data_IF_585356250437
#
_entry.id   IF_585356250437
#
_cell.length_a   1.000
_cell.length_b   1.000
_cell.length_c   1.000
_cell.angle_alpha   90.00
_cell.angle_beta   90.00
_cell.angle_gamma   90.00
#
_symmetry.space_group_name_H-M   'P 1'
#
loop_
_entity.id
_entity.type
_entity.pdbx_description
1 polymer ?
#
# COMPACT_ATOMS: atom_id res chain seq x y z
N UNK A 1 13.07 -6.65 5.90
CA UNK A 1 13.16 -5.26 4.81
C UNK A 1 11.81 -3.96 4.94
N UNK A 2 12.47 -3.01 5.08
CA UNK A 2 11.21 -2.10 4.74
C UNK A 2 10.79 -2.19 3.30
N UNK A 3 9.76 -2.76 2.95
CA UNK A 3 9.06 -3.34 1.34
C UNK A 3 8.24 -1.81 0.79
N UNK A 4 8.71 -0.89 1.23
CA UNK A 4 7.98 0.47 0.19
C UNK A 4 9.65 0.78 -0.24
N UNK A 5 10.83 0.57 0.07
CA UNK A 5 11.63 0.85 -0.16
C UNK A 5 12.88 -0.36 -0.64
N UNK A 6 12.13 -0.64 -2.16
CA UNK A 6 13.11 -1.53 -2.74
C UNK A 6 13.83 -1.09 -4.20
N UNK A 7 14.75 -1.32 -3.71
CA UNK A 7 15.84 -0.34 -4.80
C UNK A 7 15.71 -1.73 -6.22
N UNK A 8 16.24 -0.89 -7.34
CA UNK A 8 16.61 -1.92 -8.69
C UNK A 8 17.47 -3.07 -8.28
N UNK A 9 17.38 -4.25 -8.36
CA UNK A 9 18.01 -5.22 -8.80
C UNK A 9 18.63 -5.88 -10.25
N UNK A 10 19.66 -6.47 -10.40
CA UNK A 10 19.92 -7.03 -11.55
C UNK A 10 19.29 -7.85 -12.21
N UNK A 11 18.14 -8.70 -11.00
CA UNK A 11 16.99 -9.69 -11.67
C UNK A 11 15.69 -9.08 -12.36
N UNK A 12 15.53 -7.36 -11.90
CA UNK A 12 14.50 -7.03 -12.68
C UNK A 12 14.84 -6.40 -13.97
N UNK A 13 15.87 -6.37 -14.57
CA UNK A 13 16.23 -6.24 -16.31
C UNK A 13 15.76 -7.61 -16.89
N UNK A 14 14.70 -7.01 -17.83
CA UNK A 14 14.85 -8.32 -18.82
C UNK A 14 15.86 -8.92 -19.42
N UNK A 15 15.54 -10.14 -19.87
CA UNK A 15 17.17 -10.97 -20.36
C UNK A 15 15.88 -12.12 -21.45
N UNK A 16 16.37 -12.30 -22.79
CA UNK A 16 15.94 -13.27 -22.92
C UNK A 16 16.80 -14.09 -23.47
N UNK A 17 16.16 -15.58 -23.99
CA UNK A 17 16.65 -16.55 -23.43
C UNK A 17 17.88 -16.89 -24.47
N UNK A 18 18.04 -16.15 -25.67
CA UNK A 18 19.33 -16.22 -26.06
C UNK A 18 20.70 -15.18 -26.03
N UNK A 19 20.42 -14.47 -24.77
CA UNK A 19 20.73 -13.23 -24.66
C UNK A 19 21.82 -13.61 -23.39
N UNK A 20 23.70 -13.16 -23.37
CA UNK A 20 24.56 -13.18 -22.59
C UNK A 20 23.84 -13.03 -21.38
N UNK A 21 24.50 -13.63 -20.24
CA UNK A 21 24.27 -13.06 -19.20
C UNK A 21 24.74 -11.76 -18.85
N UNK A 22 26.38 -12.20 -19.43
CA UNK A 22 27.08 -10.58 -18.85
C UNK A 22 26.47 -9.24 -19.76
N UNK A 23 25.73 -9.33 -20.57
CA UNK A 23 25.46 -8.56 -21.73
C UNK A 23 25.11 -7.12 -20.70
N UNK A 24 24.65 -6.26 -20.79
CA UNK A 24 24.85 -4.69 -20.49
C UNK A 24 23.47 -4.52 -20.58
N UNK A 25 22.52 -4.19 -19.91
CA UNK A 25 20.85 -3.95 -19.86
C UNK A 25 20.64 -2.70 -18.89
N UNK A 26 19.47 -2.09 -20.00
CA UNK A 26 18.74 -0.99 -19.76
C UNK A 26 17.55 -1.27 -19.21
N UNK A 27 16.49 -0.68 -18.06
CA UNK A 27 15.45 -0.52 -18.15
C UNK A 27 14.75 0.86 -18.12
N UNK A 28 13.57 1.07 -18.04
CA UNK A 28 12.98 2.52 -17.12
C UNK A 28 11.36 1.65 -17.04
N UNK A 29 10.83 2.82 -15.79
CA UNK A 29 9.45 2.59 -15.61
C UNK A 29 8.73 3.99 -15.51
N UNK A 30 7.71 4.42 -15.97
CA UNK A 30 7.52 5.65 -15.97
C UNK A 30 5.47 5.77 -15.55
N UNK A 31 5.81 6.61 -14.70
CA UNK A 31 4.25 6.87 -14.09
C UNK A 31 3.51 8.39 -14.53
N UNK A 32 2.78 8.27 -15.37
CA UNK A 32 1.94 9.37 -15.58
C UNK A 32 0.94 9.83 -14.56
N UNK A 33 0.81 10.90 -13.83
CA UNK A 33 0.08 11.44 -13.29
C UNK A 33 -0.95 12.94 -14.64
N UNK A 34 -2.18 12.25 -14.49
CA UNK A 34 -2.99 13.35 -15.05
C UNK A 34 -4.32 13.78 -14.37
N UNK A 35 -3.80 14.75 -14.61
CA UNK A 35 -5.06 16.22 -13.42
C UNK A 35 -6.27 16.57 -15.06
N UNK A 36 -7.71 16.20 -14.79
CA UNK A 36 -8.75 16.26 -15.40
C UNK A 36 -9.21 17.67 -15.16
N UNK A 37 -9.24 18.81 -14.48
CA UNK A 37 -9.84 19.74 -14.15
C UNK A 37 -9.02 20.86 -13.58
N UNK A 38 -8.52 22.00 -14.18
CA UNK A 38 -7.90 22.78 -13.96
C UNK A 38 -8.79 24.58 -13.49
N UNK A 39 -10.24 24.34 -13.29
CA UNK A 39 -10.63 25.10 -13.44
C UNK A 39 -11.07 25.63 -11.60
N UNK A 40 -9.93 26.20 -11.23
CA UNK A 40 -10.14 27.24 -9.82
C UNK A 40 -9.74 25.94 -8.59
N UNK A 41 -9.33 24.51 -8.85
CA UNK A 41 -9.94 23.98 -7.99
C UNK A 41 -8.04 24.09 -7.07
N UNK A 42 -7.70 24.81 -5.85
CA UNK A 42 -5.96 25.18 -5.34
C UNK A 42 -5.76 23.78 -4.98
N UNK A 43 -6.27 22.83 -5.67
CA UNK A 43 -5.37 21.50 -5.29
C UNK A 43 -4.23 20.80 -6.19
N UNK A 44 -3.92 21.82 -7.31
CA UNK A 44 -2.72 21.45 -7.45
C UNK A 44 -1.34 22.06 -7.35
N UNK A 45 -0.87 21.71 -6.29
CA UNK A 45 0.03 21.88 -5.76
C UNK A 45 1.12 22.91 -6.36
N UNK A 46 1.40 24.03 -5.88
CA UNK A 46 2.37 24.13 -6.91
C UNK A 46 4.26 24.51 -6.70
N UNK A 47 3.75 23.04 -5.58
CA UNK A 47 5.03 22.45 -5.02
C UNK A 47 5.17 21.50 -6.54
N UNK A 48 5.03 21.43 -7.69
CA UNK A 48 5.00 20.14 -8.51
C UNK A 48 5.22 20.98 -9.47
N UNK A 49 6.56 21.63 -9.30
CA UNK A 49 7.96 21.97 -10.40
C UNK A 49 7.61 20.81 -11.01
N UNK A 50 7.96 20.95 -12.75
CA UNK A 50 7.65 20.55 -14.13
C UNK A 50 6.36 19.35 -13.91
N UNK A 51 5.29 20.38 -14.44
CA UNK A 51 3.49 19.94 -14.81
C UNK A 51 4.33 20.60 -16.35
N UNK A 52 3.41 19.66 -17.05
CA UNK A 52 3.23 20.16 -18.30
C UNK A 52 1.72 19.72 -18.91
N UNK A 53 1.72 20.67 -20.16
CA UNK A 53 0.39 20.29 -20.73
C UNK A 53 0.19 19.09 -21.73
N UNK A 54 -0.51 18.49 -21.80
CA UNK A 54 -0.51 17.61 -22.87
C UNK A 54 -0.92 18.05 -23.95
N UNK A 55 -0.17 17.61 -25.14
CA UNK A 55 -0.55 18.02 -26.82
C UNK A 55 -1.85 17.05 -26.90
N UNK A 56 -2.11 16.41 -27.00
CA UNK A 56 -2.95 15.35 -27.50
C UNK A 56 -4.16 15.77 -26.52
N UNK A 57 -4.56 16.40 -25.68
CA UNK A 57 -4.99 16.09 -25.05
C UNK A 57 -6.02 17.93 -23.92
N UNK A 58 -4.84 18.49 -23.99
CA UNK A 58 -4.65 19.89 -23.20
C UNK A 58 -4.67 19.35 -21.54
N UNK A 59 -4.93 18.13 -20.93
CA UNK A 59 -4.90 18.17 -20.17
C UNK A 59 -3.43 18.79 -18.92
N UNK A 60 -3.15 18.56 -18.05
CA UNK A 60 -2.03 18.91 -17.39
C UNK A 60 -1.61 17.09 -16.61
N UNK A 61 -0.26 17.24 -17.20
CA UNK A 61 0.27 16.40 -16.70
C UNK A 61 1.95 16.33 -16.08
N UNK A 62 1.76 14.93 -15.25
CA UNK A 62 3.16 15.17 -14.55
C UNK A 62 3.65 13.76 -14.82
N UNK A 63 4.62 13.52 -15.02
CA UNK A 63 6.07 12.79 -15.64
C UNK A 63 6.58 12.36 -14.68
N UNK A 64 6.95 11.08 -14.31
CA UNK A 64 8.20 10.57 -13.68
C UNK A 64 8.68 9.40 -14.01
N UNK A 65 10.15 9.38 -14.36
CA UNK A 65 10.84 8.36 -15.37
C UNK A 65 11.91 7.83 -14.43
N UNK A 66 11.69 6.65 -14.44
CA UNK A 66 12.73 5.93 -13.25
C UNK A 66 13.60 5.52 -14.31
N UNK A 67 15.12 5.34 -14.44
CA UNK A 67 15.93 5.16 -15.53
C UNK A 67 16.79 4.09 -14.47
N UNK A 68 17.04 3.25 -15.24
CA UNK A 68 18.46 2.22 -14.96
C UNK A 68 19.10 1.05 -15.51
N UNK A 69 20.52 1.13 -15.36
CA UNK A 69 21.46 0.69 -16.00
C UNK A 69 22.24 -0.22 -14.74
N UNK A 70 22.15 -1.49 -15.92
CA UNK A 70 23.17 -3.16 -15.69
C UNK A 70 24.17 -3.11 -16.25
N UNK A 71 25.35 -2.97 -15.50
CA UNK A 71 26.91 -3.03 -15.99
C UNK A 71 27.72 -4.48 -15.39
N UNK A 72 28.80 -5.06 -16.16
CA UNK A 72 29.44 -6.29 -15.62
C UNK A 72 30.63 -5.61 -15.37
N UNK A 73 31.30 -4.32 -15.60
CA UNK A 73 32.64 -4.22 -16.38
C UNK A 73 33.37 -4.73 -15.54
N UNK A 74 33.49 -4.12 -13.77
CA UNK A 74 33.55 -5.14 -12.57
C UNK A 74 33.38 -5.80 -12.13
N UNK A 75 31.84 -6.34 -11.76
CA UNK A 75 31.16 -6.84 -10.85
C UNK A 75 30.41 -8.06 -11.85
N UNK A 76 31.04 -9.23 -11.74
CA UNK A 76 30.37 -10.52 -12.30
C UNK A 76 28.82 -10.84 -12.05
N UNK A 77 28.82 -10.05 -10.59
CA UNK A 77 27.23 -9.98 -10.33
C UNK A 77 25.79 -8.90 -10.54
N UNK A 78 26.44 -7.52 -11.14
CA UNK A 78 26.57 -6.82 -11.94
C UNK A 78 26.29 -5.97 -11.14
N UNK A 79 26.29 -4.78 -11.59
CA UNK A 79 26.49 -3.09 -10.81
C UNK A 79 24.87 -2.49 -11.29
N UNK A 80 24.24 -1.53 -10.59
CA UNK A 80 23.01 -1.28 -10.89
C UNK A 80 23.11 0.46 -10.67
N UNK A 81 23.00 0.96 -11.81
CA UNK A 81 23.35 2.51 -11.56
C UNK A 81 21.45 3.15 -11.71
N UNK A 82 20.72 3.36 -10.79
CA UNK A 82 19.43 4.09 -10.92
C UNK A 82 19.56 5.48 -10.70
N UNK A 83 18.64 5.89 -11.58
CA UNK A 83 18.11 7.53 -11.96
C UNK A 83 16.84 7.94 -12.00
N UNK A 84 16.17 9.02 -11.36
CA UNK A 84 14.59 9.70 -11.26
C UNK A 84 14.64 10.88 -11.50
N UNK A 85 14.29 11.19 -12.83
CA UNK A 85 13.54 12.34 -13.50
C UNK A 85 11.73 12.70 -13.55
N UNK A 86 11.89 14.03 -14.00
CA UNK A 86 10.91 14.67 -14.34
C UNK A 86 10.97 14.47 -15.92
N UNK A 87 9.94 13.98 -16.20
CA UNK A 87 9.83 14.60 -17.72
C UNK A 87 8.96 15.53 -18.31
N UNK A 88 9.41 16.37 -18.91
CA UNK A 88 8.83 17.65 -19.66
C UNK A 88 7.99 17.58 -21.07
N UNK A 89 6.68 17.06 -21.02
CA UNK A 89 5.75 16.65 -22.22
C UNK A 89 5.00 15.59 -22.17
N UNK A 90 4.71 15.16 -23.21
CA UNK A 90 4.55 13.68 -23.50
C UNK A 90 4.70 13.15 -24.45
N UNK A 91 6.39 13.35 -24.96
CA UNK A 91 6.83 12.23 -25.99
C UNK A 91 7.11 11.38 -25.37
N UNK A 92 7.00 10.13 -25.86
CA UNK A 92 7.29 8.65 -26.00
C UNK A 92 8.92 8.35 -25.48
N UNK A 93 9.83 9.28 -26.84
CA UNK A 93 11.21 9.08 -26.13
C UNK A 93 12.06 10.61 -25.84
N UNK A 94 11.96 11.14 -24.76
CA UNK A 94 12.25 12.23 -24.01
C UNK A 94 13.76 12.46 -24.10
N UNK A 95 14.10 13.55 -24.49
CA UNK A 95 16.09 14.35 -24.60
C UNK A 95 16.08 14.27 -23.59
N UNK A 96 17.31 14.55 -23.37
CA UNK A 96 18.45 14.46 -22.16
C UNK A 96 17.77 16.53 -21.71
N UNK A 97 17.45 17.24 -22.73
CA UNK A 97 17.07 18.46 -22.01
C UNK A 97 15.42 19.05 -21.40
N UNK A 98 15.09 17.24 -22.03
CA UNK A 98 13.55 17.24 -21.44
C UNK A 98 13.32 16.69 -19.96
N UNK A 99 14.47 16.41 -19.33
CA UNK A 99 14.61 15.18 -18.07
C UNK A 99 15.62 16.80 -17.21
N UNK A 100 14.51 16.59 -15.92
CA UNK A 100 15.00 17.40 -14.77
C UNK A 100 14.72 16.11 -13.33
N UNK A 101 16.35 16.33 -12.85
CA UNK A 101 15.81 15.46 -11.32
C UNK A 101 15.13 15.76 -10.52
N UNK A 102 14.30 14.48 -10.11
CA UNK A 102 13.08 14.88 -9.15
C UNK A 102 13.90 14.95 -7.81
N UNK A 103 13.43 16.21 -7.28
CA UNK A 103 14.31 16.15 -5.60
C UNK A 103 13.00 15.27 -4.76
N UNK A 104 14.01 15.11 -3.85
CA UNK A 104 13.16 14.23 -2.50
C UNK A 104 11.99 14.44 -2.00
N UNK A 105 11.95 16.07 -1.67
CA UNK A 105 11.16 16.71 -1.66
C UNK A 105 10.06 16.71 -2.10
N UNK A 106 9.40 17.18 -3.65
CA UNK A 106 8.75 16.51 -4.52
C UNK A 106 8.10 15.08 -4.40
N UNK A 107 8.92 13.89 -4.31
CA UNK A 107 9.41 12.81 -4.90
C UNK A 107 8.46 12.41 -3.40
N UNK A 108 8.59 13.04 -2.08
CA UNK A 108 8.05 12.58 -0.72
C UNK A 108 6.26 13.68 -0.83
N UNK A 109 6.03 14.47 -1.71
CA UNK A 109 4.88 15.13 -1.59
C UNK A 109 3.76 13.76 -2.06
N UNK A 110 4.27 12.70 -2.92
CA UNK A 110 3.47 11.60 -3.59
C UNK A 110 3.60 10.83 -2.25
N UNK A 111 2.61 10.19 -1.67
CA UNK A 111 2.72 9.50 -0.79
C UNK A 111 2.37 7.66 -1.00
N UNK A 112 2.96 6.82 -1.18
CA UNK A 112 2.78 5.50 -1.63
C UNK A 112 2.35 4.94 0.11
N UNK A 113 1.07 4.44 0.60
CA UNK A 113 1.01 3.40 1.58
C UNK A 113 0.83 2.34 1.09
N UNK A 114 1.73 1.86 0.91
CA UNK A 114 1.33 -0.27 0.89
C UNK A 114 1.05 -0.66 1.60
N UNK A 115 -0.24 -1.61 1.34
CA UNK A 115 -0.42 -2.64 2.92
C UNK A 115 -0.30 -3.76 1.93
N UNK A 116 1.17 -4.88 2.78
CA UNK A 116 1.17 -5.81 1.91
C UNK A 116 0.38 -7.23 2.53
N UNK A 117 0.13 -7.96 2.09
CA UNK A 117 -0.33 -9.23 1.84
C UNK A 117 -0.22 -10.02 3.60
N UNK A 118 1.03 -9.85 3.69
CA UNK A 118 1.28 -10.56 5.46
C UNK A 118 1.46 -9.15 5.96
N UNK A 119 -0.11 -8.72 6.94
CA UNK A 119 -0.49 -7.62 7.68
C UNK A 119 0.05 -7.79 8.68
N UNK A 120 1.35 -7.17 9.92
CA UNK A 120 1.48 -7.02 11.20
C UNK A 120 1.42 -5.45 11.65
N UNK A 121 -0.11 -5.36 12.25
CA UNK A 121 -0.47 -4.13 12.77
C UNK A 121 0.71 -3.96 14.06
N UNK A 122 1.26 -4.65 14.47
CA UNK A 122 2.56 -4.26 15.76
C UNK A 122 3.36 -3.23 14.89
N UNK A 123 3.74 -3.60 14.01
CA UNK A 123 4.82 -2.43 13.24
C UNK A 123 4.14 -1.38 12.95
N UNK A 124 2.25 -0.95 13.10
CA UNK A 124 2.02 0.29 12.50
C UNK A 124 1.76 1.00 13.98
N UNK A 125 1.74 0.42 15.34
CA UNK A 125 1.32 0.56 15.70
C UNK A 125 2.77 1.27 17.33
N UNK A 126 3.71 1.04 16.88
CA UNK A 126 5.27 1.62 17.11
C UNK A 126 5.63 3.32 17.01
N UNK A 127 5.30 3.71 17.74
CA UNK A 127 6.10 4.97 18.09
C UNK A 127 6.93 5.49 17.24
N UNK A 128 6.87 5.69 15.91
CA UNK A 128 7.58 6.01 15.14
C UNK A 128 7.34 6.83 13.81
N UNK A 129 7.86 7.38 13.09
CA UNK A 129 7.79 8.25 12.26
C UNK A 129 7.41 7.46 10.99
N UNK A 130 7.52 6.42 10.71
CA UNK A 130 6.81 5.24 9.58
C UNK A 130 5.85 4.61 10.01
N UNK A 131 5.65 4.44 11.27
CA UNK A 131 4.26 3.86 11.54
C UNK A 131 3.18 4.86 11.83
N UNK A 132 1.56 4.00 11.42
CA UNK A 132 0.66 5.19 11.40
C UNK A 132 0.45 5.80 12.51
N UNK A 133 0.47 4.78 13.84
CA UNK A 133 0.33 5.15 15.09
C UNK A 133 1.13 6.48 15.43
N UNK A 134 2.91 6.43 15.74
CA UNK A 134 3.36 6.94 16.06
C UNK A 134 3.43 8.31 15.15
N UNK A 135 2.80 8.43 13.99
CA UNK A 135 3.04 9.72 12.93
C UNK A 135 1.76 10.79 13.45
N UNK A 136 0.68 9.64 13.81
CA UNK A 136 -0.26 10.93 14.47
C UNK A 136 0.09 11.10 15.83
N UNK A 137 0.58 10.33 16.74
CA UNK A 137 1.03 11.12 17.81
C UNK A 137 1.78 12.18 18.16
N UNK A 138 2.84 12.40 16.94
CA UNK A 138 3.84 13.13 16.94
C UNK A 138 3.11 14.19 16.27
N UNK A 139 1.92 13.90 15.35
CA UNK A 139 1.51 15.30 15.23
C UNK A 139 0.50 15.74 15.97
N UNK A 140 0.29 15.14 16.84
CA UNK A 140 -0.73 16.42 17.98
C UNK A 140 -0.53 17.42 18.09
N UNK A 141 -1.25 18.54 17.44
CA UNK A 141 -1.17 19.63 18.44
C UNK A 141 -1.61 20.17 19.43
N UNK A 142 -0.69 20.47 20.53
CA UNK A 142 -0.77 20.48 22.19
C UNK A 142 -1.14 21.61 22.02
N UNK A 143 -2.09 21.86 23.84
CA UNK A 143 -2.52 23.60 24.24
C UNK A 143 -1.55 23.55 25.17
N UNK A 144 -1.50 25.05 25.14
CA UNK A 144 -0.27 25.98 25.80
C UNK A 144 -0.35 25.28 27.52
N UNK A 145 0.57 25.20 27.79
CA UNK A 145 0.75 24.17 29.07
C UNK A 145 0.45 22.53 29.31
N UNK A 146 0.11 21.92 28.26
CA UNK A 146 -0.24 20.76 28.50
C UNK A 146 0.93 19.48 28.49
N UNK A 147 1.76 20.10 27.40
CA UNK A 147 2.72 19.54 27.29
C UNK A 147 3.83 19.17 28.89
N UNK A 148 3.79 20.52 29.52
CA UNK A 148 4.28 20.15 30.68
C UNK A 148 3.77 20.09 31.99
N UNK A 149 2.53 19.48 31.62
CA UNK A 149 1.38 19.20 32.52
C UNK A 149 1.84 17.26 32.56
N UNK A 150 2.06 17.18 31.41
CA UNK A 150 2.28 15.87 31.23
C UNK A 150 3.75 15.33 31.83
N UNK A 151 4.38 15.92 31.60
CA UNK A 151 6.50 15.73 31.73
C UNK A 151 6.10 15.58 33.61
N UNK A 152 5.15 17.11 34.13
CA UNK A 152 5.27 16.86 35.14
C UNK A 152 5.00 15.82 36.32
N UNK A 153 3.44 14.92 35.57
CA UNK A 153 3.24 13.95 35.97
C UNK A 153 3.76 12.65 35.62
N UNK A 154 4.86 12.73 34.82
CA UNK A 154 5.93 11.93 34.88
C UNK A 154 6.96 11.86 35.77
N UNK A 155 7.41 13.40 36.13
CA UNK A 155 8.48 13.11 36.99
C UNK A 155 7.52 13.01 38.51
N UNK A 156 6.86 13.10 38.79
CA UNK A 156 5.81 12.58 39.80
C UNK A 156 6.06 11.21 40.16
N UNK A 157 5.69 10.34 38.78
CA UNK A 157 6.01 8.65 38.86
C UNK A 157 7.27 8.23 39.05
N UNK A 158 7.78 9.09 38.54
CA UNK A 158 9.80 8.60 38.89
C UNK A 158 10.02 8.93 40.34
N UNK A 159 9.31 9.92 41.02
CA UNK A 159 9.13 10.17 42.91
C UNK A 159 8.81 9.02 43.20
N UNK A 160 7.55 8.49 43.34
CA UNK A 160 6.91 6.95 43.25
C UNK A 160 8.25 6.05 43.72
N UNK A 161 8.71 6.00 42.62
CA UNK A 161 9.79 4.88 42.42
C UNK A 161 10.85 5.31 43.08
N UNK A 162 11.43 6.11 43.10
CA UNK A 162 12.79 6.39 44.63
C UNK A 162 11.85 6.45 45.93
N UNK A 163 10.61 6.82 45.65
CA UNK A 163 10.48 6.19 47.45
C UNK A 163 10.30 5.07 47.79
N UNK A 164 10.04 4.14 46.64
CA UNK A 164 9.90 2.69 47.24
C UNK A 164 10.89 2.13 47.36
N UNK A 165 10.99 1.45 48.98
CA UNK A 165 12.55 0.77 49.74
C UNK A 165 13.35 -0.54 48.77
N UNK A 166 12.14 -1.22 48.06
CA UNK A 166 12.81 -2.17 47.10
C UNK A 166 13.36 -2.19 46.00
N UNK A 167 12.88 -0.68 45.51
CA UNK A 167 13.31 -0.41 44.29
C UNK A 167 14.85 0.51 44.13
N UNK A 168 14.83 0.96 45.91
CA UNK A 168 16.25 1.57 46.09
C UNK A 168 17.34 0.99 46.22
N UNK A 169 16.72 -0.56 47.26
CA UNK A 169 17.74 -1.67 47.18
C UNK A 169 18.40 -1.91 45.94
N UNK A 170 17.32 -2.42 45.22
CA UNK A 170 17.78 -2.88 43.44
C UNK A 170 18.78 -2.03 43.10
N UNK A 171 18.18 -0.65 42.96
CA UNK A 171 19.08 -0.07 42.40
C UNK A 171 20.63 0.84 42.67
N UNK A 172 20.75 0.50 44.18
CA UNK A 172 22.36 0.68 45.06
C UNK A 172 22.56 -0.55 44.69
N UNK A 173 21.93 -1.65 44.68
CA UNK A 173 22.73 -3.32 44.49
C UNK A 173 23.56 -3.09 42.60
N UNK A 174 22.61 -2.32 41.65
CA UNK A 174 23.18 -2.55 40.52
C UNK A 174 24.17 -1.73 40.27
N UNK A 175 24.07 -0.34 41.00
CA UNK A 175 25.15 0.64 41.18
C UNK A 175 26.48 0.10 41.64
N UNK A 176 26.30 -0.28 42.78
CA UNK A 176 27.44 -0.77 43.21
C UNK A 176 28.19 -1.98 42.73
N UNK A 177 27.48 -2.46 41.75
CA UNK A 177 28.28 -3.68 41.23
C UNK A 177 28.70 -3.06 39.85
N UNK A 178 28.03 -2.28 39.17
CA UNK A 178 28.45 -1.60 37.98
C UNK A 178 29.64 -0.49 38.49
N UNK A 179 29.69 -0.01 39.14
CA UNK A 179 31.23 0.66 39.42
C UNK A 179 32.57 -0.22 39.98
N UNK A 180 32.48 -1.21 40.25
CA UNK A 180 33.13 -2.24 40.59
C UNK A 180 33.55 -2.95 39.04
N UNK A 181 32.97 -2.92 37.90
CA UNK A 181 33.09 -4.09 36.48
C UNK A 181 33.60 -2.89 35.60
N UNK A 182 32.93 -1.34 35.67
CA UNK A 182 33.31 -0.24 34.86
C UNK A 182 33.65 0.85 35.26
N UNK A 183 34.81 1.05 35.17
CA UNK A 183 35.62 2.46 35.49
C UNK A 183 35.83 3.36 34.59
N UNK A 184 34.90 3.40 33.50
CA UNK A 184 35.23 4.61 32.30
C UNK A 184 34.92 5.66 33.56
N UNK A 185 35.14 7.05 32.60
CA UNK A 185 34.87 8.59 32.91
C UNK A 185 33.86 8.79 32.93
N UNK A 186 32.46 8.06 32.05
CA UNK A 186 31.45 8.39 31.76
C UNK A 186 30.65 7.35 31.66
N UNK A 187 29.51 6.68 31.93
CA UNK A 187 28.25 5.89 32.16
C UNK A 187 28.93 5.27 33.51
N UNK A 188 29.67 5.65 34.49
CA UNK A 188 30.42 4.97 35.81
C UNK A 188 28.93 4.82 37.31
N UNK A 189 28.18 5.37 36.85
CA UNK A 189 27.05 5.59 37.29
C UNK A 189 25.49 4.78 37.02
N UNK A 190 25.05 3.80 37.38
CA UNK A 190 23.91 3.28 37.14
C UNK A 190 22.80 3.70 37.74
N UNK A 191 21.12 4.17 37.44
CA UNK A 191 19.95 4.21 38.33
C UNK A 191 18.81 3.40 37.54
N UNK A 192 18.08 3.14 38.29
CA UNK A 192 16.56 2.88 37.70
C UNK A 192 15.72 3.82 37.79
N UNK A 193 14.53 4.41 36.59
CA UNK A 193 14.34 5.22 36.21
C UNK A 193 12.88 5.00 35.54
N UNK A 194 11.74 5.03 35.40
CA UNK A 194 10.80 4.99 34.59
C UNK A 194 11.62 5.81 33.39
N UNK A 195 11.60 5.15 32.27
CA UNK A 195 11.62 6.35 30.61
C UNK A 195 10.78 7.33 30.14
N UNK A 196 10.36 7.77 30.96
CA UNK A 196 9.02 9.48 30.84
C UNK A 196 10.17 10.91 31.02
N UNK A 197 11.10 11.21 30.48
CA UNK A 197 11.75 12.45 30.75
C UNK A 197 10.87 13.79 30.03
N UNK A 198 10.15 13.15 28.63
CA UNK A 198 10.07 14.01 27.90
C UNK A 198 8.50 13.60 27.41
N UNK A 199 7.86 14.24 26.62
CA UNK A 199 6.17 13.90 26.22
C UNK A 199 6.34 12.76 25.43
N UNK A 200 7.57 12.30 24.58
CA UNK A 200 7.42 11.85 23.41
C UNK A 200 7.75 10.07 24.03
N UNK A 201 8.74 10.19 24.80
CA UNK A 201 8.96 8.96 26.01
C UNK A 201 7.20 8.70 26.61
N UNK A 202 6.55 9.56 26.91
CA UNK A 202 5.12 9.11 27.44
C UNK A 202 4.37 8.56 26.60
N UNK A 203 4.51 8.93 25.03
CA UNK A 203 3.50 8.86 23.85
C UNK A 203 4.16 7.42 23.48
N UNK A 204 5.21 6.90 23.59
CA UNK A 204 5.91 5.90 23.45
C UNK A 204 5.16 4.62 24.16
N UNK A 205 4.89 5.00 25.43
CA UNK A 205 4.22 3.85 26.07
C UNK A 205 2.59 3.68 25.58
N UNK A 206 2.26 4.46 24.78
CA UNK A 206 0.40 4.24 24.58
C UNK A 206 0.59 2.69 23.80
N UNK A 207 -0.01 2.04 24.11
CA UNK A 207 -0.83 0.83 23.44
C UNK A 207 -1.99 0.40 22.91
N UNK A 208 -2.31 0.02 21.83
CA UNK A 208 -3.54 -0.11 21.42
C UNK A 208 -3.95 -1.71 22.61
N UNK A 209 -5.46 -1.47 22.80
CA UNK A 209 -6.00 -2.51 23.68
C UNK A 209 -6.89 -2.56 22.63
N UNK A 210 -7.62 -4.27 23.38
CA UNK A 210 -9.38 -4.55 22.61
C UNK A 210 -9.90 -5.13 24.09
N UNK A 211 -10.89 -4.73 23.98
CA UNK A 211 -11.82 -5.05 25.21
C UNK A 211 -13.14 -5.12 24.94
N UNK A 212 -14.23 -6.03 25.24
CA UNK A 212 -13.41 -7.24 26.42
C UNK A 212 -13.69 -8.61 25.33
N UNK A 213 -12.52 -9.30 25.79
CA UNK A 213 -12.54 -10.45 25.47
C UNK A 213 -13.49 -11.69 26.09
N UNK A 214 -13.76 -12.57 25.75
CA UNK A 214 -14.82 -13.82 26.41
C UNK A 214 -14.88 -13.32 27.69
N UNK A 215 -13.98 -13.28 28.79
CA UNK A 215 -13.76 -13.27 30.03
C UNK A 215 -13.70 -12.00 30.63
N UNK A 216 -14.00 -10.77 29.96
CA UNK A 216 -14.21 -9.49 30.36
C UNK A 216 -12.80 -8.68 30.11
N UNK A 217 -11.64 -9.48 30.24
CA UNK A 217 -10.25 -8.92 29.73
C UNK A 217 -10.12 -7.99 29.08
N UNK A 218 -8.52 -7.27 28.97
CA UNK A 218 -7.71 -6.72 27.92
C UNK A 218 -7.17 -7.25 27.24
N UNK A 219 -7.27 -7.48 25.71
CA UNK A 219 -6.15 -8.17 25.20
C UNK A 219 -4.92 -7.53 24.42
N UNK A 220 -4.01 -8.06 24.18
CA UNK A 220 -3.09 -7.38 23.73
C UNK A 220 -3.40 -7.43 22.05
N UNK A 221 -2.61 -6.82 21.04
CA UNK A 221 -2.55 -6.58 19.66
C UNK A 221 -2.33 -7.90 19.48
N UNK A 222 -0.94 -8.40 20.16
CA UNK A 222 -0.18 -9.73 19.81
C UNK A 222 -0.90 -10.95 19.78
N UNK A 223 -2.04 -11.20 20.88
CA UNK A 223 -2.93 -12.08 21.06
C UNK A 223 -3.78 -12.06 19.94
N UNK A 224 -4.39 -10.96 18.61
CA UNK A 224 -5.07 -11.39 17.93
C UNK A 224 -5.20 -12.28 16.95
N UNK A 225 -5.87 -12.94 16.47
CA UNK A 225 -5.75 -13.94 15.16
C UNK A 225 -5.04 -13.02 13.87
N UNK A 226 -4.62 -13.47 13.09
CA UNK A 226 -4.05 -13.17 11.49
C UNK A 226 -5.66 -12.15 11.01
N UNK A 227 -6.56 -12.92 11.18
CA UNK A 227 -7.90 -12.19 10.33
C UNK A 227 -8.29 -10.91 11.24
N UNK A 228 -7.96 -10.73 12.71
CA UNK A 228 -7.74 -9.61 13.35
C UNK A 228 -7.35 -8.90 13.33
N UNK A 229 -5.96 -9.60 13.07
CA UNK A 229 -4.85 -8.53 12.85
C UNK A 229 -5.09 -7.42 12.01
N UNK A 230 -5.17 -7.95 10.34
CA UNK A 230 -5.61 -7.65 8.98
C UNK A 230 -6.55 -6.76 9.35
N UNK A 231 -7.52 -6.44 10.12
CA UNK A 231 -8.84 -5.78 10.59
C UNK A 231 -8.13 -4.48 10.83
N UNK A 232 -7.38 -4.87 12.45
CA UNK A 232 -6.76 -3.73 12.82
C UNK A 232 -5.64 -2.53 12.18
N UNK A 233 -5.36 -3.13 11.13
CA UNK A 233 -4.04 -3.02 10.23
C UNK A 233 -4.92 -1.79 9.34
N UNK A 234 -6.23 -2.37 8.70
CA UNK A 234 -6.89 -1.58 7.89
C UNK A 234 -7.69 -0.40 8.62
N UNK A 235 -7.88 -0.85 10.30
CA UNK A 235 -8.72 0.42 10.76
C UNK A 235 -7.74 1.17 11.08
N UNK A 236 -6.61 0.95 11.32
CA UNK A 236 -5.24 2.31 11.72
C UNK A 236 -5.23 2.84 10.13
N UNK A 237 -4.98 2.60 9.41
CA UNK A 237 -4.79 3.15 7.81
C UNK A 237 -6.05 4.03 7.52
N UNK A 238 -7.31 3.27 7.74
CA UNK A 238 -8.34 4.05 7.74
C UNK A 238 -8.36 5.12 8.64
N UNK A 239 -7.80 5.73 9.90
CA UNK A 239 -7.78 6.36 11.36
C UNK A 239 -6.64 7.61 10.68
N UNK A 240 -5.50 7.20 9.92
CA UNK A 240 -4.58 8.27 9.13
C UNK A 240 -5.52 9.04 8.09
N UNK A 241 -6.06 8.26 7.08
CA UNK A 241 -6.74 8.80 6.21
C UNK A 241 -7.75 9.86 6.24
N UNK A 242 -8.67 9.35 7.48
CA UNK A 242 -9.62 10.30 8.14
C UNK A 242 -9.23 11.37 8.65
N UNK A 243 -8.47 11.02 9.72
CA UNK A 243 -7.24 12.64 10.15
C UNK A 243 -7.05 13.37 8.84
N UNK A 244 -6.18 12.65 7.96
CA UNK A 244 -5.37 13.31 6.85
C UNK A 244 -6.24 14.44 6.35
N UNK A 245 -8.22 13.69 5.65
CA UNK A 245 -9.11 14.39 5.13
C UNK A 245 -9.63 15.20 6.14
N UNK A 246 -9.83 15.05 7.14
CA UNK A 246 -10.49 15.87 8.23
C UNK A 246 -9.36 17.84 8.38
N UNK A 247 -7.97 17.27 8.45
CA UNK A 247 -6.92 17.92 8.77
C UNK A 247 -6.94 19.26 7.92
N UNK A 248 -7.17 18.47 6.87
CA UNK A 248 -7.23 19.24 4.69
C UNK A 248 -8.44 20.03 5.31
N UNK A 249 -9.53 19.45 5.03
CA UNK A 249 -10.69 20.12 5.41
C UNK A 249 -10.67 21.72 6.57
N UNK A 250 -9.92 21.13 7.68
CA UNK A 250 -9.74 22.08 8.66
C UNK A 250 -8.86 23.92 8.36
N UNK A 251 -8.15 22.85 7.47
CA UNK A 251 -6.81 24.51 6.62
C UNK A 251 -7.76 25.02 5.52
N UNK A 252 -8.62 24.41 4.67
CA UNK A 252 -9.44 24.84 3.63
C UNK A 252 -10.61 25.81 4.34
N UNK A 253 -10.88 25.54 5.18
CA UNK A 253 -12.35 26.00 6.06
C UNK A 253 -12.33 26.81 6.75
N UNK A 254 -10.14 27.42 7.41
CA UNK A 254 -9.58 28.36 8.37
C UNK A 254 -10.44 27.86 9.34
N UNK A 255 -10.94 26.48 9.87
CA UNK A 255 -11.08 25.79 11.27
C UNK A 255 -9.52 25.57 12.15
N UNK A 256 -10.25 25.22 13.56
CA UNK A 256 -8.89 24.79 14.18
C UNK A 256 -9.09 23.37 13.70
N UNK A 257 -7.48 22.97 14.33
CA UNK A 257 -7.81 21.27 13.84
C UNK A 257 -6.42 21.23 15.10
N UNK A 258 -6.54 19.87 15.76
CA UNK A 258 -6.01 19.35 16.80
C UNK A 258 -5.15 18.31 16.20
N UNK A 259 -4.53 18.71 14.89
CA UNK A 259 -3.76 18.10 14.44
C UNK A 259 -2.61 19.51 13.72
N UNK A 260 -1.56 19.16 13.88
CA UNK A 260 -0.25 20.18 13.50
C UNK A 260 -0.01 19.45 11.85
N UNK A 261 -0.37 20.39 10.22
CA UNK A 261 -0.45 20.38 9.24
C UNK A 261 0.77 19.62 8.80
N UNK A 262 2.13 20.66 9.38
CA UNK A 262 3.46 20.45 9.13
C UNK A 262 4.18 18.74 9.57
N UNK A 263 3.80 18.81 10.94
CA UNK A 263 4.48 17.74 11.72
C UNK A 263 3.50 16.38 10.66
N UNK A 264 2.45 16.75 10.53
CA UNK A 264 1.44 15.70 9.41
C UNK A 264 2.00 14.82 8.33
N UNK A 265 3.06 16.19 7.08
CA UNK A 265 3.28 16.30 6.11
C UNK A 265 2.42 15.49 5.29
N UNK A 266 1.40 16.32 5.18
CA UNK A 266 -0.43 16.08 4.39
C UNK A 266 0.59 16.01 3.10
N UNK A 267 0.49 15.09 2.33
CA UNK A 267 1.00 14.54 1.27
C UNK A 267 0.25 15.40 0.00
N UNK A 268 0.38 15.57 -1.30
CA UNK A 268 -0.49 16.10 -2.36
C UNK A 268 -0.88 15.35 -3.04
N UNK A 269 -0.52 13.84 -3.28
CA UNK A 269 -1.36 12.98 -3.91
C UNK A 269 -1.01 11.78 -3.17
N UNK A 270 -1.96 10.89 -2.40
CA UNK A 270 -1.71 9.71 -2.01
C UNK A 270 -2.11 8.38 -3.17
N UNK A 271 -1.26 7.26 -3.37
CA UNK A 271 -1.71 6.34 -3.80
C UNK A 271 -1.72 4.87 -2.63
N UNK A 272 -2.87 4.24 -2.94
CA UNK A 272 -3.08 3.39 -1.62
C UNK A 272 -2.43 1.71 -2.76
N UNK A 273 -1.64 1.15 -2.28
CA UNK A 273 -1.09 -0.20 -2.97
C UNK A 273 -1.49 -1.58 -2.19
N UNK A 274 -2.81 -2.20 -1.97
CA UNK A 274 -3.19 -3.16 -1.12
C UNK A 274 -2.89 -4.22 -1.97
N UNK A 275 -2.23 -5.62 -1.78
CA UNK A 275 -1.60 -6.61 -1.94
C UNK A 275 -2.72 -7.73 -1.34
N UNK A 276 -3.42 -8.37 -1.98
CA UNK A 276 -4.37 -10.12 -1.38
C UNK A 276 -4.92 -9.43 -0.31
N UNK A 277 -6.02 -8.85 -0.06
CA UNK A 277 -6.70 -8.36 0.89
C UNK A 277 -7.27 -9.13 1.33
N UNK A 278 -7.69 -10.65 0.42
CA UNK A 278 -8.21 -11.75 0.72
C UNK A 278 -7.24 -12.73 1.63
N UNK A 279 -6.19 -12.48 1.83
CA UNK A 279 -4.89 -13.21 2.91
C UNK A 279 -5.61 -12.98 4.29
N UNK A 280 -5.80 -14.18 4.86
CA UNK A 280 -6.00 -14.13 6.39
C UNK A 280 -7.53 -13.31 6.50
N UNK A 281 -8.14 -13.09 5.39
CA UNK A 281 -9.62 -12.95 5.60
C UNK A 281 -10.63 -13.89 5.03
N UNK A 282 -11.93 -13.55 5.96
CA UNK A 282 -12.85 -14.48 5.43
C UNK A 282 -13.83 -13.34 3.87
N UNK A 283 -14.79 -14.35 3.31
CA UNK A 283 -14.97 -13.85 2.20
C UNK A 283 -16.26 -12.23 2.62
N UNK A 284 -16.42 -12.84 3.41
CA UNK A 284 -17.30 -11.71 3.98
C UNK A 284 -16.65 -10.40 4.75
N UNK A 285 -15.84 -10.90 5.11
CA UNK A 285 -14.51 -9.58 5.31
C UNK A 285 -14.31 -8.68 4.25
N UNK A 286 -13.84 -9.44 2.98
CA UNK A 286 -13.49 -9.09 1.68
C UNK A 286 -14.28 -7.63 1.12
N UNK A 287 -15.60 -7.96 1.20
CA UNK A 287 -16.80 -6.52 0.72
C UNK A 287 -16.57 -5.56 1.77
N UNK A 288 -16.52 -5.75 3.15
CA UNK A 288 -15.79 -4.43 3.81
C UNK A 288 -14.80 -3.57 3.63
N UNK A 289 -13.58 -4.52 3.72
CA UNK A 289 -12.67 -3.95 3.29
C UNK A 289 -12.30 -3.30 1.97
N UNK A 290 -13.07 -3.55 0.68
CA UNK A 290 -13.22 -3.13 -0.64
C UNK A 290 -14.27 -2.21 -0.45
N UNK A 291 -15.41 -2.03 0.33
CA UNK A 291 -16.08 -0.69 0.28
C UNK A 291 -15.21 0.35 0.99
N UNK A 292 -14.16 0.05 2.11
CA UNK A 292 -12.94 1.00 2.48
C UNK A 292 -12.21 1.78 1.75
N UNK A 293 -11.59 0.65 1.07
CA UNK A 293 -10.66 0.95 -0.63
C UNK A 293 -11.02 2.03 -1.26
N UNK A 294 -12.82 1.69 -1.97
CA UNK A 294 -13.40 2.60 -2.46
C UNK A 294 -13.61 3.63 -2.05
N UNK A 295 -14.10 4.12 -1.16
CA UNK A 295 -13.87 4.94 -0.31
C UNK A 295 -12.99 5.76 0.09
N UNK A 296 -11.61 5.42 -0.25
CA UNK A 296 -10.26 6.37 -0.42
C UNK A 296 -10.44 6.62 -1.25
N UNK A 297 -10.53 5.86 -2.58
CA UNK A 297 -10.12 6.08 -4.12
C UNK A 297 -11.40 7.28 -4.48
N UNK A 298 -12.22 7.48 -3.59
CA UNK A 298 -13.34 8.48 -4.25
C UNK A 298 -12.65 10.01 -4.18
N UNK A 299 -11.56 10.04 -3.15
CA UNK A 299 -11.27 11.39 -2.94
C UNK A 299 -10.42 11.65 -4.48
N UNK A 300 -10.03 12.73 -4.72
CA UNK A 300 -9.81 13.68 -6.19
C UNK A 300 -7.28 13.50 -5.77
N UNK A 301 -7.30 13.56 -4.60
CA UNK A 301 -6.17 13.15 -3.85
C UNK A 301 -5.76 11.50 -3.61
N UNK A 302 -6.57 10.59 -3.99
CA UNK A 302 -6.04 9.57 -3.74
C UNK A 302 -6.67 8.73 -4.96
N UNK A 303 -5.78 7.73 -4.74
CA UNK A 303 -5.46 6.52 -6.14
C UNK A 303 -5.79 5.42 -5.04
N UNK A 304 -6.54 4.74 -5.61
CA UNK A 304 -6.28 2.76 -4.68
C UNK A 304 -6.01 1.86 -5.92
N UNK A 305 -5.03 0.84 -5.79
CA UNK A 305 -4.56 -0.62 -6.20
C UNK A 305 -4.88 -1.01 -6.06
N UNK A 306 -5.73 -2.76 -6.17
CA UNK A 306 -5.43 -3.70 -5.63
C UNK A 306 -4.72 -5.01 -6.46
N UNK A 307 -4.11 -5.67 -5.84
CA UNK A 307 -3.83 -6.86 -6.57
C UNK A 307 -4.50 -8.48 -6.27
N UNK A 308 -5.38 -8.67 -6.75
CA UNK A 308 -6.08 -10.35 -5.75
C UNK A 308 -5.82 -11.57 -6.78
N UNK A 309 -5.79 -12.44 -6.29
CA UNK A 309 -5.73 -13.59 -7.08
C UNK A 309 -7.45 -14.39 -6.66
N UNK A 310 -7.90 -13.58 -6.12
CA UNK A 310 -9.53 -14.06 -5.64
C UNK A 310 -10.48 -13.90 -6.39
N UNK A 311 -10.95 -14.75 -7.05
CA UNK A 311 -12.66 -14.96 -7.88
C UNK A 311 -13.31 -13.72 -7.22
N UNK A 312 -13.32 -13.87 -5.59
CA UNK A 312 -14.53 -13.43 -4.79
C UNK A 312 -14.53 -12.01 -5.19
N UNK A 313 -13.06 -11.20 -5.08
CA UNK A 313 -12.97 -10.06 -4.99
C UNK A 313 -13.24 -9.35 -6.60
N UNK A 314 -13.07 -10.18 -7.74
CA UNK A 314 -13.09 -10.10 -8.60
C UNK A 314 -14.68 -9.71 -9.18
N UNK A 315 -15.80 -10.33 -8.73
CA UNK A 315 -16.95 -10.29 -9.13
C UNK A 315 -17.65 -9.15 -8.45
N UNK A 316 -16.85 -7.78 -7.47
CA UNK A 316 -17.39 -7.05 -6.51
C UNK A 316 -16.75 -5.75 -6.93
N UNK A 317 -15.99 -5.84 -8.16
CA UNK A 317 -15.31 -4.44 -8.95
C UNK A 317 -16.08 -4.75 -9.88
N UNK A 318 -16.16 -3.10 -10.65
CA UNK A 318 -16.33 -2.54 -12.11
C UNK A 318 -15.44 -3.71 -12.86
N UNK A 319 -16.29 -3.72 -13.78
CA UNK A 319 -14.91 -4.65 -14.84
C UNK A 319 -13.70 -3.53 -15.83
N UNK A 320 -14.42 -2.51 -15.83
CA UNK A 320 -13.88 -1.63 -16.46
C UNK A 320 -12.56 -1.09 -15.81
N UNK A 321 -12.47 -1.24 -14.23
CA UNK A 321 -11.31 -1.21 -13.23
C UNK A 321 -10.18 -2.24 -13.60
N UNK A 322 -10.48 -3.42 -14.17
CA UNK A 322 -9.28 -4.39 -13.67
C UNK A 322 -8.89 -4.65 -15.19
N UNK A 323 -7.45 -5.06 -14.34
CA UNK A 323 -6.20 -5.31 -15.64
C UNK A 323 -5.34 -6.47 -14.94
N UNK A 324 -5.60 -7.01 -16.40
CA UNK A 324 -5.36 -8.69 -16.38
C UNK A 324 -3.63 -8.39 -16.70
N UNK A 325 -2.58 -9.57 -15.43
CA UNK A 325 -1.58 -9.63 -16.16
C UNK A 325 -1.11 -11.04 -16.16
N UNK A 326 -0.70 -11.08 -17.60
CA UNK A 326 -0.16 -12.43 -17.91
C UNK A 326 1.01 -12.64 -18.09
N UNK A 327 1.98 -13.42 -18.14
CA UNK A 327 3.03 -14.17 -18.16
C UNK A 327 3.01 -14.48 -20.07
N UNK A 328 3.69 -13.96 -20.83
CA UNK A 328 3.98 -14.51 -22.21
C UNK A 328 4.98 -15.61 -22.30
N UNK A 329 4.81 -16.69 -22.62
CA UNK A 329 5.54 -17.65 -22.90
C UNK A 329 6.47 -17.31 -23.56
N UNK A 330 6.17 -16.80 -24.86
CA UNK A 330 6.94 -16.52 -26.32
C UNK A 330 7.85 -15.03 -25.62
N UNK A 331 7.45 -13.99 -25.67
CA UNK A 331 8.16 -13.09 -25.53
C UNK A 331 8.63 -12.67 -24.20
N UNK A 332 8.48 -13.89 -22.95
CA UNK A 332 8.80 -13.78 -21.41
C UNK A 332 8.66 -12.41 -20.73
N UNK A 333 7.56 -11.80 -21.16
CA UNK A 333 6.80 -10.51 -20.80
C UNK A 333 5.88 -10.78 -20.02
N UNK A 334 5.44 -9.84 -19.20
CA UNK A 334 3.97 -9.76 -18.52
C UNK A 334 3.39 -8.92 -19.64
N UNK A 335 2.36 -9.58 -20.43
CA UNK A 335 0.70 -8.94 -20.98
C UNK A 335 0.07 -8.45 -20.17
N UNK A 336 0.01 -6.81 -20.21
CA UNK A 336 -1.65 -6.49 -18.96
C UNK A 336 -2.25 -6.16 -20.07
N UNK A 337 -3.84 -6.43 -19.67
CA UNK A 337 -4.69 -6.23 -20.67
C UNK A 337 -5.88 -5.48 -19.74
N UNK A 338 -6.48 -4.16 -20.72
CA UNK A 338 -8.05 -3.95 -19.90
C UNK A 338 -8.77 -4.78 -20.69
N UNK A 339 -10.18 -4.91 -19.90
CA UNK A 339 -11.56 -5.78 -20.61
C UNK A 339 -11.53 -4.96 -21.69
N UNK A 340 -11.63 -5.53 -22.38
CA UNK A 340 -12.38 -4.63 -23.89
C UNK A 340 -13.93 -4.79 -23.84
N UNK A 341 -14.36 -3.62 -23.24
CA UNK A 341 -16.19 -3.77 -23.29
C UNK A 341 -16.75 -2.56 -24.06
N UNK A 342 -17.92 -3.48 -24.92
CA UNK A 342 -18.65 -2.19 -26.01
C UNK A 342 -18.93 -1.18 -25.57
N UNK A 343 -19.38 -0.28 -26.05
CA UNK A 343 -19.80 1.29 -25.46
C UNK A 343 -21.12 1.12 -25.22
N UNK A 344 -21.31 1.94 -23.93
CA UNK A 344 -22.27 1.99 -22.83
C UNK A 344 -23.68 1.79 -23.15
N UNK A 345 -23.82 2.09 -23.96
CA UNK A 345 -25.13 2.26 -24.95
C UNK A 345 -25.68 1.00 -25.85
N UNK A 346 -25.16 0.01 -25.43
CA UNK A 346 -25.24 -1.24 -26.16
C UNK A 346 -25.72 -2.66 -24.74
N UNK A 347 -26.87 -3.34 -24.79
CA UNK A 347 -27.37 -4.69 -23.59
C UNK A 347 -26.44 -5.32 -24.29
N UNK A 348 -25.28 -5.69 -24.90
CA UNK A 348 -24.49 -6.35 -24.83
C UNK A 348 -23.33 -5.73 -23.85
N UNK A 349 -22.98 -4.60 -23.69
CA UNK A 349 -21.80 -4.25 -22.79
C UNK A 349 -22.57 -4.23 -21.12
N UNK A 350 -23.82 -4.18 -20.64
CA UNK A 350 -24.69 -4.68 -19.72
C UNK A 350 -24.46 -6.03 -19.30
N UNK A 351 -24.43 -7.20 -20.71
CA UNK A 351 -24.58 -8.65 -20.32
C UNK A 351 -23.22 -9.23 -20.22
N UNK A 352 -22.47 -8.75 -20.47
CA UNK A 352 -21.02 -8.74 -20.63
C UNK A 352 -20.23 -8.33 -19.24
N UNK A 353 -20.46 -7.49 -19.21
CA UNK A 353 -20.51 -6.61 -17.40
C UNK A 353 -21.04 -7.85 -16.22
N UNK A 354 -22.22 -8.16 -16.25
CA UNK A 354 -23.25 -8.77 -15.60
C UNK A 354 -22.56 -10.38 -15.40
N UNK A 355 -22.01 -11.09 -16.36
CA UNK A 355 -21.55 -12.25 -16.18
C UNK A 355 -20.04 -12.54 -16.05
N UNK A 356 -19.31 -11.56 -16.45
CA UNK A 356 -18.14 -11.11 -15.68
C UNK A 356 -18.01 -11.31 -14.17
N UNK A 357 -19.60 -10.65 -13.68
CA UNK A 357 -19.27 -10.38 -12.10
C UNK A 357 -20.14 -11.74 -11.32
N UNK A 358 -20.70 -12.37 -12.07
CA UNK A 358 -21.11 -13.98 -11.97
C UNK A 358 -20.40 -14.88 -12.18
N UNK A 359 -19.00 -14.91 -13.04
CA UNK A 359 -17.99 -16.05 -13.31
C UNK A 359 -16.65 -15.07 -13.44
N UNK A 360 -16.35 -14.48 -12.13
CA UNK A 360 -14.98 -13.75 -11.96
C UNK A 360 -13.90 -14.99 -12.45
N UNK A 361 -14.00 -16.44 -12.17
CA UNK A 361 -13.09 -17.44 -12.47
C UNK A 361 -12.45 -17.38 -13.97
N UNK A 362 -13.42 -16.85 -14.66
CA UNK A 362 -12.52 -16.30 -16.22
C UNK A 362 -11.54 -16.10 -16.66
N UNK A 363 -10.90 -15.02 -15.23
CA UNK A 363 -10.12 -14.42 -15.42
C UNK A 363 -8.97 -14.85 -15.14
N UNK A 364 -8.78 -16.06 -14.35
CA UNK A 364 -7.75 -17.15 -13.78
C UNK A 364 -7.73 -18.46 -14.72
N UNK A 365 -8.62 -18.67 -15.70
CA UNK A 365 -8.17 -19.39 -16.34
C UNK A 365 -7.20 -19.93 -17.63
N UNK A 366 -6.60 -20.46 -18.41
CA UNK A 366 -5.82 -20.67 -19.55
C UNK A 366 -7.31 -20.49 -20.33
N UNK A 367 -7.94 -21.75 -20.53
CA UNK A 367 -9.41 -21.60 -21.13
C UNK A 367 -10.52 -21.91 -20.82
N UNK A 368 -11.02 -21.22 -21.18
CA UNK A 368 -12.66 -21.07 -20.90
C UNK A 368 -13.34 -21.85 -22.45
N UNK A 369 -14.68 -22.73 -21.59
CA UNK A 369 -15.86 -23.13 -22.30
C UNK A 369 -17.35 -22.25 -21.78
N UNK A 370 -17.61 -21.72 -22.92
CA UNK A 370 -18.87 -21.18 -22.76
C UNK A 370 -19.82 -21.72 -23.58
N UNK A 371 -20.67 -22.22 -21.64
CA UNK A 371 -22.05 -23.22 -22.32
C UNK A 371 -23.22 -22.32 -22.37
N UNK A 372 -24.34 -22.96 -22.74
CA UNK A 372 -25.71 -21.89 -22.78
C UNK A 372 -26.08 -21.84 -21.51
N UNK A 373 -26.07 -23.23 -20.75
CA UNK A 373 -26.84 -23.72 -19.43
C UNK A 373 -25.65 -24.35 -18.30
N UNK A 374 -26.35 -24.66 -16.74
CA UNK A 374 -25.71 -25.90 -16.57
C UNK A 374 -25.43 -26.64 -16.18
N UNK A 375 -26.01 -27.41 -17.18
CA UNK A 375 -26.22 -28.87 -18.00
C UNK A 375 -24.60 -28.88 -18.37
N UNK A 376 -23.86 -27.63 -19.25
CA UNK A 376 -22.58 -28.10 -20.03
C UNK A 376 -21.25 -27.66 -18.52
N UNK A 377 -22.12 -26.85 -17.58
CA UNK A 377 -21.21 -26.89 -16.48
C UNK A 377 -21.06 -28.08 -16.11
N UNK A 378 -21.90 -29.17 -15.87
CA UNK A 378 -21.98 -30.48 -15.24
C UNK A 378 -21.24 -31.35 -16.25
N UNK A 379 -21.91 -31.77 -17.48
CA UNK A 379 -21.38 -32.94 -18.81
C UNK A 379 -20.21 -32.60 -19.11
N UNK A 380 -19.53 -31.40 -19.18
CA UNK A 380 -18.48 -31.17 -19.99
C UNK A 380 -17.48 -31.57 -19.45
N UNK A 381 -17.33 -31.06 -17.72
CA UNK A 381 -15.91 -32.11 -17.13
C UNK A 381 -15.87 -33.34 -16.90
N UNK A 382 -17.00 -34.13 -17.03
CA UNK A 382 -17.11 -35.56 -16.78
C UNK A 382 -16.74 -36.14 -18.09
N UNK A 383 -16.67 -35.60 -19.08
CA UNK A 383 -16.74 -35.84 -20.51
C UNK A 383 -14.98 -36.00 -20.97
N UNK A 384 -14.45 -34.80 -20.29
CA UNK A 384 -13.36 -34.33 -20.19
C UNK A 384 -12.15 -35.47 -19.08
N UNK A 385 -12.82 -35.87 -18.49
CA UNK A 385 -12.66 -36.64 -16.73
C UNK A 385 -12.19 -38.16 -17.92
N UNK A 386 -13.33 -38.48 -18.83
CA UNK A 386 -13.30 -39.73 -19.31
C UNK A 386 -12.71 -40.17 -20.28
N UNK A 387 -11.69 -38.95 -20.76
CA UNK A 387 -10.77 -38.67 -21.85
C UNK A 387 -9.58 -38.38 -21.31
N UNK A 388 -9.26 -39.24 -19.65
CA UNK A 388 -8.03 -38.72 -19.32
C UNK A 388 -7.79 -37.26 -18.63
N UNK A 389 -8.34 -36.47 -19.57
CA UNK A 389 -8.37 -34.36 -19.38
C UNK A 389 -8.89 -34.46 -17.69
N UNK A 390 -7.84 -34.03 -16.35
CA UNK A 390 -8.28 -33.13 -15.48
C UNK A 390 -8.66 -31.49 -15.99
N UNK A 391 -9.71 -31.35 -15.74
CA UNK A 391 -10.25 -29.88 -16.02
C UNK A 391 -9.44 -28.62 -15.26
N UNK A 392 -9.29 -28.87 -13.65
CA UNK A 392 -8.51 -28.59 -12.67
C UNK A 392 -6.91 -27.67 -12.87
N UNK A 393 -6.41 -29.24 -13.72
CA UNK A 393 -5.00 -29.48 -13.69
C UNK A 393 -4.55 -28.51 -14.61
N UNK A 394 -5.42 -28.25 -15.87
CA UNK A 394 -5.26 -27.93 -16.78
C UNK A 394 -5.79 -26.08 -16.80
N UNK A 395 -6.49 -25.63 -15.35
CA UNK A 395 -7.09 -24.49 -15.66
C UNK A 395 -7.95 -24.02 -16.68
N UNK A 396 -8.82 -25.46 -17.09
CA UNK A 396 -10.09 -25.05 -17.97
C UNK A 396 -11.28 -24.57 -16.90
N UNK A 397 -12.00 -23.44 -16.82
CA UNK A 397 -13.36 -22.80 -16.32
C UNK A 397 -14.35 -23.25 -17.58
N UNK A 398 -15.31 -24.11 -17.53
CA UNK A 398 -16.66 -24.11 -17.34
C UNK A 398 -17.58 -23.03 -17.40
N UNK A 399 -18.27 -21.99 -18.07
CA UNK A 399 -18.95 -20.86 -17.68
C UNK A 399 -20.62 -20.94 -18.39
N UNK A 400 -21.38 -21.28 -17.36
CA UNK A 400 -23.06 -20.96 -18.25
C UNK A 400 -23.59 -20.01 -18.05
N UNK A 401 -23.36 -19.27 -18.87
CA UNK A 401 -23.72 -18.57 -19.44
C UNK A 401 -25.30 -17.68 -19.28
N UNK A 402 -26.14 -18.63 -19.50
CA UNK A 402 -27.48 -18.72 -19.42
C UNK A 402 -28.20 -18.64 -20.50
N UNK A 403 -27.33 -18.76 -21.92
CA UNK A 403 -28.70 -18.74 -23.53
C UNK A 403 -27.99 -17.59 -24.11
N UNK A 404 -28.38 -17.74 -25.15
CA UNK A 404 -28.25 -17.33 -26.67
C UNK A 404 -26.98 -16.34 -27.03
N UNK A 405 -26.72 -15.66 -25.75
CA UNK A 405 -25.69 -14.13 -25.79
C UNK A 405 -24.27 -14.54 -25.61
N UNK A 406 -23.85 -15.89 -25.53
CA UNK A 406 -22.52 -16.57 -25.44
C UNK A 406 -21.58 -15.91 -26.65
N UNK A 407 -22.23 -15.79 -27.62
CA UNK A 407 -21.50 -15.46 -29.34
C UNK A 407 -21.00 -13.74 -29.14
N UNK A 408 -21.32 -13.03 -27.93
CA UNK A 408 -20.99 -12.04 -27.12
C UNK A 408 -19.55 -12.15 -26.54
N UNK A 409 -19.18 -13.13 -26.10
CA UNK A 409 -18.02 -13.43 -25.21
C UNK A 409 -16.71 -13.67 -25.48
N UNK A 410 -16.67 -14.01 -27.57
CA UNK A 410 -15.62 -14.75 -27.69
C UNK A 410 -14.41 -13.33 -27.90
N UNK A 411 -14.98 -12.14 -27.54
CA UNK A 411 -14.35 -10.98 -28.02
C UNK A 411 -13.58 -10.63 -26.64
N UNK A 412 -14.17 -11.09 -25.01
CA UNK A 412 -12.99 -10.79 -24.20
C UNK A 412 -11.60 -11.09 -23.80
#
# INVERSE_FOLDING_TARGET
MDHSLRGISASDFHLEDDAEKGDARNLFIEAWFHFPEVNDNPSIPSIINGLAVSSINGELIFRVRLEASLNFDYNPLGDVDEDIWIVDGDMEQPEADNKHRLLATQRNGIQVNYIPANRDPLVQLKYSSKAILGRLLKAIKWSDGEQESFEEQAQTLNGLAKDNPALVQITDAINQNWTKIYRGRHLNQAGLNFPVGDVDEILRLIQLQFMPDAAGNKVDTSRLSDGQKSLVYFALTKALFDIDKATRQAIIDKQPSNFDADKMKLPIFSLIALEEPENHLSPHYLGRVMKLIKDYGTSDLCQSIVSTHSASLVGRVNPKQIRHFRLDNETKSTHIQSLSLPEDADEQAKYISEAVKAYPEIYFAKLVVLGEGDSEQVILPKILEHYGQDIDAHSISVVPLGGRHVNHFWRL
#
